data_IF_631769382404
#
_entry.id   IF_631769382404
#
_cell.length_a   1.000
_cell.length_b   1.000
_cell.length_c   1.000
_cell.angle_alpha   90.00
_cell.angle_beta   90.00
_cell.angle_gamma   90.00
#
_symmetry.space_group_name_H-M   'P 1'
#
loop_
_entity.id
_entity.type
_entity.pdbx_description
1 polymer ?
#
# COMPACT_ATOMS: atom_id res chain seq x y z
N UNK A 1 2.72 15.75 -7.52
CA UNK A 1 2.38 14.55 -7.04
C UNK A 1 1.93 13.91 -6.81
N UNK A 2 1.37 12.54 -7.64
CA UNK A 2 0.35 12.30 -8.41
C UNK A 2 -0.24 11.05 -7.14
N UNK A 3 -1.36 11.04 -7.44
CA UNK A 3 -2.11 9.71 -6.28
C UNK A 3 -1.62 8.72 -6.35
N UNK A 4 -0.78 8.37 -6.66
CA UNK A 4 0.12 7.10 -7.32
C UNK A 4 1.09 7.25 -5.98
N UNK A 5 1.86 8.17 -6.24
CA UNK A 5 3.46 8.14 -5.49
C UNK A 5 3.04 8.69 -3.88
N UNK A 6 1.71 9.34 -3.52
CA UNK A 6 1.45 9.32 -2.09
C UNK A 6 0.98 8.23 -1.49
N UNK A 7 0.16 7.72 -2.77
CA UNK A 7 -0.04 5.67 -1.78
C UNK A 7 1.50 4.88 -1.80
N UNK A 8 2.28 5.84 -2.77
CA UNK A 8 3.24 4.45 -2.38
C UNK A 8 4.47 4.60 -1.46
N UNK A 9 4.71 6.36 -1.01
CA UNK A 9 5.05 6.71 0.18
C UNK A 9 4.56 6.19 1.55
N UNK A 10 3.04 6.14 1.26
CA UNK A 10 2.10 5.72 2.64
C UNK A 10 2.59 4.70 2.42
N UNK A 11 2.35 3.65 1.63
CA UNK A 11 2.67 1.92 1.81
C UNK A 11 4.05 1.83 2.70
N UNK A 12 4.86 2.53 1.97
CA UNK A 12 6.59 2.38 2.82
C UNK A 12 6.44 2.48 4.07
N UNK A 13 5.96 3.61 4.30
CA UNK A 13 6.16 4.10 5.32
C UNK A 13 4.94 3.11 6.75
N UNK A 14 3.99 2.39 5.85
CA UNK A 14 3.18 1.69 6.76
C UNK A 14 4.17 0.03 6.98
N UNK A 15 4.35 -0.36 5.90
CA UNK A 15 5.40 -1.59 6.01
C UNK A 15 6.85 -1.14 7.08
N UNK A 16 7.27 -0.33 6.80
CA UNK A 16 8.24 0.04 7.81
C UNK A 16 7.77 -0.05 9.37
N UNK A 17 6.73 0.82 10.12
CA UNK A 17 5.72 1.04 11.10
C UNK A 17 4.91 -0.68 11.82
N UNK A 18 4.88 -1.02 10.98
CA UNK A 18 4.29 -2.50 11.44
C UNK A 18 4.90 -3.23 10.69
N UNK A 19 4.61 -5.03 10.98
CA UNK A 19 4.49 -5.94 10.38
C UNK A 19 3.17 -5.91 9.42
N UNK A 20 3.06 -6.26 8.18
CA UNK A 20 1.96 -6.46 7.78
C UNK A 20 2.17 -7.48 6.86
N UNK A 21 0.94 -8.82 6.70
CA UNK A 21 1.31 -9.86 6.14
C UNK A 21 0.44 -10.12 4.70
N UNK A 22 -0.57 -9.39 4.93
CA UNK A 22 -1.25 -9.49 3.29
C UNK A 22 -1.57 -8.83 2.76
N UNK A 23 -1.96 -8.35 1.63
CA UNK A 23 -2.22 -7.24 0.65
C UNK A 23 -3.91 -6.52 1.33
N UNK A 24 -4.58 -7.54 2.10
CA UNK A 24 -6.07 -6.73 2.76
C UNK A 24 -5.17 -6.02 3.85
N UNK A 25 -4.32 -6.76 4.67
CA UNK A 25 -3.99 -5.63 5.90
C UNK A 25 -3.97 -4.54 5.24
N UNK A 26 -2.84 -4.52 4.33
CA UNK A 26 -2.17 -3.19 3.74
C UNK A 26 -3.36 -2.20 3.21
N UNK A 27 -4.07 -2.97 2.62
CA UNK A 27 -5.28 -2.03 2.50
C UNK A 27 -6.27 -1.52 3.29
N UNK A 28 -6.39 -1.91 4.28
CA UNK A 28 -7.28 -2.14 5.67
C UNK A 28 -6.54 -0.95 5.87
N UNK A 29 -5.33 -0.22 6.18
CA UNK A 29 -4.43 0.82 6.76
C UNK A 29 -4.42 1.66 5.75
N UNK A 30 -4.67 1.49 4.39
CA UNK A 30 -4.50 2.61 3.66
C UNK A 30 -5.69 3.44 3.46
N UNK A 31 -7.02 2.29 3.74
CA UNK A 31 -8.20 2.95 3.85
C UNK A 31 -8.41 4.04 5.05
N UNK A 32 -8.16 3.43 6.51
CA UNK A 32 -7.74 4.18 7.55
C UNK A 32 -7.27 5.20 7.61
N UNK A 33 -5.99 5.64 6.77
CA UNK A 33 -5.46 7.01 6.52
C UNK A 33 -6.01 7.64 5.58
N UNK A 34 -7.29 7.43 5.08
CA UNK A 34 -7.73 7.90 3.90
C UNK A 34 -7.40 7.66 2.31
N UNK A 35 -6.87 6.84 2.21
CA UNK A 35 -6.52 6.44 0.63
C UNK A 35 -7.42 4.70 -0.14
N UNK A 36 -8.04 5.01 -0.48
CA UNK A 36 -9.20 4.25 -1.00
C UNK A 36 -8.44 3.85 -2.15
N UNK A 37 -8.15 2.11 -2.41
CA UNK A 37 -7.66 1.30 -3.49
C UNK A 37 -8.64 0.38 -3.37
N UNK A 38 -8.54 -0.40 -4.65
CA UNK A 38 -8.96 -2.13 -4.73
C UNK A 38 -7.71 -2.37 -4.62
N UNK A 39 -8.00 -4.41 -4.29
CA UNK A 39 -7.12 -5.22 -4.32
C UNK A 39 -6.00 -5.40 -5.22
N UNK A 40 -6.88 -5.07 -6.74
CA UNK A 40 -6.29 -5.44 -7.79
C UNK A 40 -4.82 -4.03 -8.09
N UNK A 41 -5.58 -2.61 -8.06
CA UNK A 41 -4.52 -1.71 -7.51
C UNK A 41 -3.68 -1.80 -6.62
N UNK A 42 -3.40 -1.99 -5.61
CA UNK A 42 -2.22 -2.47 -4.75
C UNK A 42 -1.79 -3.50 -4.54
N UNK A 43 -1.88 -4.68 -5.59
CA UNK A 43 -1.29 -6.12 -6.03
C UNK A 43 -0.56 -5.05 -7.25
N UNK A 44 -0.81 -4.33 -8.33
CA UNK A 44 -0.18 -3.49 -8.91
C UNK A 44 0.90 -2.59 -8.24
N UNK A 45 0.76 -2.24 -7.69
CA UNK A 45 1.70 -1.15 -6.68
C UNK A 45 2.58 -1.90 -5.93
N UNK A 46 2.53 -3.00 -5.07
CA UNK A 46 3.26 -3.92 -4.42
C UNK A 46 4.16 -4.49 -5.32
N UNK A 47 3.95 -4.67 -6.90
CA UNK A 47 5.02 -5.31 -7.67
C UNK A 47 5.58 -4.57 -8.69
N UNK A 48 4.91 -2.85 -8.72
CA UNK A 48 5.88 -2.07 -8.82
C UNK A 48 6.55 -1.48 -8.25
N UNK A 49 6.84 -2.25 -6.95
CA UNK A 49 7.66 -1.48 -6.25
C UNK A 49 8.38 -2.75 -5.58
N UNK A 50 8.53 -3.80 -6.03
CA UNK A 50 9.06 -5.18 -5.74
C UNK A 50 9.02 -5.27 -4.27
N UNK A 51 7.51 -5.12 -3.53
CA UNK A 51 7.57 -5.40 -2.22
C UNK A 51 7.58 -7.24 -2.27
N UNK A 52 6.98 -7.90 -3.19
CA UNK A 52 6.20 -8.81 -3.30
C UNK A 52 7.81 -9.78 -2.97
N UNK A 53 8.12 -9.86 -1.51
CA UNK A 53 8.69 -11.41 -1.09
C UNK A 53 8.52 -11.71 -0.19
#
# INVERSE_FOLDING_TARGET
MNKAEQRHQLIRALITKQKIHTQTELQELLIENGVQVTQATLSRDINLMNLSK
#
